data_IF_546934460634
#
_entry.id   IF_546934460634
#
_cell.length_a   1.000
_cell.length_b   1.000
_cell.length_c   1.000
_cell.angle_alpha   90.00
_cell.angle_beta   90.00
_cell.angle_gamma   90.00
#
_symmetry.space_group_name_H-M   'P 1'
#
loop_
_entity.id
_entity.type
_entity.pdbx_description
1 polymer ?
#
# COMPACT_ATOMS: atom_id res chain seq x y z
N UNK A 1 1.42 0.26 -12.28
CA UNK A 1 1.81 -0.28 -12.06
C UNK A 1 2.82 -0.06 -10.97
N UNK A 2 3.70 0.24 -11.78
CA UNK A 2 5.10 0.39 -10.92
C UNK A 2 5.08 1.25 -9.59
N UNK A 3 4.10 2.42 -9.26
CA UNK A 3 3.49 3.08 -8.34
C UNK A 3 3.35 1.98 -6.95
N UNK A 4 3.08 0.80 -7.30
CA UNK A 4 2.60 -0.07 -6.57
C UNK A 4 3.97 -0.36 -6.25
N UNK A 5 4.36 -1.43 -7.32
CA UNK A 5 5.53 -1.90 -6.96
C UNK A 5 6.48 -1.14 -6.37
N UNK A 6 7.07 0.31 -6.51
CA UNK A 6 7.80 1.30 -5.75
C UNK A 6 7.16 1.08 -3.81
N UNK A 7 5.71 1.34 -3.88
CA UNK A 7 5.40 1.33 -2.41
C UNK A 7 5.92 0.10 -1.88
N UNK A 8 5.87 -1.39 -2.12
CA UNK A 8 5.61 -2.54 -1.76
C UNK A 8 7.33 -2.42 -1.79
N UNK A 9 8.77 -2.22 -2.66
CA UNK A 9 9.56 -2.26 -2.32
C UNK A 9 10.15 -1.32 -0.93
N UNK A 10 9.59 -0.13 -1.02
CA UNK A 10 9.75 0.88 0.04
C UNK A 10 9.18 0.40 1.68
N UNK A 11 8.43 -0.57 1.41
CA UNK A 11 7.90 -0.94 2.64
C UNK A 11 8.28 -2.05 3.00
N UNK A 12 9.12 -2.54 2.50
CA UNK A 12 9.80 -4.07 2.60
C UNK A 12 11.40 -3.59 3.04
N UNK A 13 11.89 -2.92 2.79
CA UNK A 13 13.11 -2.23 3.21
C UNK A 13 12.82 -1.32 4.52
N UNK A 14 11.89 -0.81 4.66
CA UNK A 14 11.65 -0.18 6.25
C UNK A 14 11.56 -1.21 7.07
N UNK A 15 10.13 -2.57 6.63
CA UNK A 15 9.84 -3.97 7.68
C UNK A 15 11.38 -4.19 8.34
N UNK A 16 12.29 -4.43 7.15
CA UNK A 16 13.51 -5.28 7.25
C UNK A 16 14.47 -4.10 8.46
N UNK A 17 14.23 -2.82 8.14
CA UNK A 17 14.92 -2.06 9.24
C UNK A 17 14.25 -1.97 10.71
N UNK A 18 13.19 -2.96 10.79
CA UNK A 18 12.41 -2.40 12.19
C UNK A 18 13.07 -3.55 13.39
N UNK A 19 13.40 -3.21 14.42
CA UNK A 19 14.47 -3.50 15.33
C UNK A 19 13.29 -4.52 16.40
N UNK A 20 12.36 -3.47 16.07
CA UNK A 20 11.13 -4.40 17.60
C UNK A 20 9.77 -4.52 16.49
N UNK A 21 8.65 -4.78 17.68
CA UNK A 21 7.18 -5.15 17.46
C UNK A 21 6.46 -3.83 17.11
N UNK A 22 7.25 -2.94 18.05
CA UNK A 22 6.42 -1.75 17.69
C UNK A 22 6.88 -0.90 16.74
N UNK A 23 7.89 -0.59 16.39
CA UNK A 23 8.54 -0.14 14.99
C UNK A 23 7.69 -0.76 13.88
N UNK A 24 7.70 -2.24 13.91
CA UNK A 24 6.93 -2.71 12.67
C UNK A 24 5.51 -2.61 12.60
N UNK A 25 4.80 -2.85 13.84
CA UNK A 25 3.57 -2.12 13.39
C UNK A 25 3.02 -0.88 13.12
N UNK A 26 4.10 0.00 13.54
CA UNK A 26 3.79 1.72 12.98
C UNK A 26 3.94 1.40 11.45
N UNK A 27 5.46 1.00 11.11
CA UNK A 27 5.62 0.85 9.68
C UNK A 27 4.43 0.03 9.02
N UNK A 28 3.75 -0.97 9.77
CA UNK A 28 2.79 -1.73 9.16
C UNK A 28 1.21 -0.91 8.46
N UNK A 29 1.16 0.20 9.89
CA UNK A 29 -0.02 1.27 9.73
C UNK A 29 -0.04 1.93 8.53
N UNK A 30 1.62 2.88 8.49
CA UNK A 30 1.98 3.78 7.63
C UNK A 30 1.71 3.13 6.06
N UNK A 31 1.77 1.73 5.78
CA UNK A 31 1.84 1.19 4.45
C UNK A 31 0.47 0.74 4.36
N UNK A 32 -0.07 0.20 5.38
CA UNK A 32 -1.85 -1.25 5.06
C UNK A 32 -2.36 -0.22 6.12
N UNK A 33 -2.70 0.84 6.56
CA UNK A 33 -3.30 1.23 7.25
C UNK A 33 -4.82 1.78 6.60
N UNK A 34 -6.07 2.29 7.23
CA UNK A 34 -7.14 3.01 6.39
C UNK A 34 -6.74 3.76 5.54
N UNK A 35 -5.68 4.69 5.97
CA UNK A 35 -5.78 5.90 5.36
C UNK A 35 -3.64 5.11 4.64
N UNK A 36 -3.11 3.97 4.92
CA UNK A 36 -1.54 3.88 4.41
C UNK A 36 -1.23 3.78 2.90
N UNK A 37 -0.47 4.23 2.68
CA UNK A 37 -0.19 4.52 1.12
C UNK A 37 -0.26 3.67 0.59
N UNK A 38 -0.57 2.41 0.19
CA UNK A 38 -0.61 1.23 -0.54
C UNK A 38 -2.41 1.61 -0.65
N UNK A 39 -3.28 1.75 0.83
CA UNK A 39 -4.92 1.56 0.47
C UNK A 39 -4.90 2.93 -0.17
N UNK A 40 -3.74 3.90 0.01
CA UNK A 40 -4.94 5.14 -0.56
C UNK A 40 -4.45 4.46 -2.13
N UNK A 41 -3.39 4.18 -2.63
CA UNK A 41 -3.07 4.11 -3.97
C UNK A 41 -4.03 2.86 -4.78
N UNK A 42 -4.72 1.79 -3.95
CA UNK A 42 -5.65 0.84 -4.46
C UNK A 42 -6.74 1.87 -4.74
N UNK A 43 -7.76 2.59 -3.62
CA UNK A 43 -8.47 3.21 -3.95
C UNK A 43 -8.14 4.23 -4.93
N UNK A 44 -7.34 4.55 -5.35
CA UNK A 44 -7.02 5.96 -6.71
C UNK A 44 -7.83 4.77 -7.91
N UNK A 45 -6.53 3.56 -7.92
CA UNK A 45 -6.76 2.55 -8.19
C UNK A 45 -8.65 2.13 -8.94
N UNK A 46 -9.18 1.80 -8.06
CA UNK A 46 -10.65 1.10 -7.80
C UNK A 46 -11.41 2.43 -7.75
N UNK A 47 -11.32 3.66 -7.21
CA UNK A 47 -12.33 4.74 -8.17
C UNK A 47 -11.94 5.05 -9.45
N UNK A 48 -11.04 4.74 -10.25
CA UNK A 48 -11.27 4.64 -11.51
C UNK A 48 -12.66 4.11 -11.90
N UNK A 49 -13.74 4.63 -12.80
CA UNK A 49 -15.06 5.06 -13.35
C UNK A 49 -15.16 3.40 -13.93
N UNK A 50 -16.08 2.68 -13.26
CA UNK A 50 -16.94 1.50 -13.37
C UNK A 50 -17.25 1.40 -15.04
N UNK A 51 -16.83 2.47 -16.22
CA UNK A 51 -17.02 2.62 -17.20
C UNK A 51 -15.56 1.37 -18.26
N UNK A 52 -14.34 0.70 -17.28
CA UNK A 52 -13.86 0.16 -17.30
C UNK A 52 -13.69 -1.31 -17.15
N UNK A 53 -14.31 -1.70 -16.56
CA UNK A 53 -14.98 -2.84 -16.16
C UNK A 53 -15.36 -3.79 -16.97
N UNK A 54 -14.64 -4.86 -17.21
CA UNK A 54 -15.41 -5.99 -18.49
C UNK A 54 -16.02 -6.24 -17.45
N UNK A 55 -17.66 -6.20 -18.66
CA UNK A 55 -18.79 -7.06 -17.99
C UNK A 55 -18.67 -8.51 -17.31
N UNK A 56 -19.36 -8.52 -16.67
CA UNK A 56 -19.33 -10.31 -15.90
C UNK A 56 -20.20 -11.25 -16.93
#
# INVERSE_FOLDING_TARGET
MQEIESIVAAALAEFAGCEDAVALENSKAKYLGKTGRLTEQLKSLGGLAVAHRPAA
#
